data_IF_953017136547
#
_entry.id   IF_953017136547
#
_cell.length_a   1.000
_cell.length_b   1.000
_cell.length_c   1.000
_cell.angle_alpha   90.00
_cell.angle_beta   90.00
_cell.angle_gamma   90.00
#
_symmetry.space_group_name_H-M   'P 1'
#
loop_
_entity.id
_entity.type
_entity.pdbx_description
1 polymer ?
#
# COMPACT_ATOMS: atom_id res chain seq x y z
N UNK A 1 15.98 -15.43 14.59
CA UNK A 1 15.67 -14.02 13.91
C UNK A 1 14.84 -13.12 14.63
N UNK A 2 15.34 -11.96 15.16
CA UNK A 2 14.36 -10.99 15.41
C UNK A 2 12.89 -10.51 14.68
N UNK A 3 11.62 -10.79 15.08
CA UNK A 3 10.56 -10.12 14.27
C UNK A 3 10.63 -8.80 13.75
N UNK A 4 10.73 -8.80 12.44
CA UNK A 4 10.88 -7.24 12.34
C UNK A 4 9.47 -6.80 13.07
N UNK A 5 9.88 -5.13 13.35
CA UNK A 5 8.41 -4.59 13.95
C UNK A 5 7.73 -4.49 13.08
N UNK A 6 6.53 -4.28 12.79
CA UNK A 6 4.95 -4.32 12.07
C UNK A 6 5.48 -2.77 11.41
N UNK A 7 6.28 -1.67 12.12
CA UNK A 7 6.29 -0.68 11.31
C UNK A 7 7.17 -0.45 10.58
N UNK A 8 8.25 -0.83 10.39
CA UNK A 8 9.16 -1.54 9.06
C UNK A 8 8.50 -2.79 8.48
N UNK A 9 7.62 -3.36 8.08
CA UNK A 9 6.81 -4.42 7.50
C UNK A 9 6.49 -3.34 6.34
N UNK A 10 6.77 -4.05 4.90
CA UNK A 10 6.10 -3.89 3.62
C UNK A 10 4.74 -4.37 3.91
N UNK A 11 4.03 -2.83 4.00
CA UNK A 11 2.73 -2.94 3.94
C UNK A 11 2.50 -2.96 2.13
N UNK A 12 1.26 -3.98 2.31
CA UNK A 12 0.59 -4.64 0.91
C UNK A 12 -0.92 -3.94 0.33
N UNK A 13 -1.05 -3.60 -0.99
CA UNK A 13 -2.20 -2.81 -0.92
C UNK A 13 -3.29 -4.23 -1.08
N UNK A 14 -4.16 -4.26 -0.22
CA UNK A 14 -5.29 -4.98 -0.71
C UNK A 14 -6.21 -4.53 -1.67
N UNK A 15 -6.59 -5.74 -2.53
CA UNK A 15 -7.32 -5.25 -3.74
C UNK A 15 -8.41 -6.35 -3.95
N UNK A 16 -9.49 -6.00 -4.86
CA UNK A 16 -10.53 -7.08 -5.31
C UNK A 16 -10.49 -7.25 -6.99
N UNK A 17 -10.79 -8.69 -7.44
CA UNK A 17 -10.82 -8.72 -8.63
C UNK A 17 -12.07 -9.89 -8.74
N UNK A 18 -12.37 -9.08 -9.80
CA UNK A 18 -14.01 -10.06 -10.32
C UNK A 18 -13.27 -11.08 -11.65
N UNK A 19 -13.39 -12.15 -11.09
CA UNK A 19 -13.04 -13.45 -11.65
C UNK A 19 -14.11 -14.14 -13.06
N UNK A 20 -15.29 -13.04 -13.36
CA UNK A 20 -15.92 -13.81 -14.47
C UNK A 20 -17.09 -12.44 -14.50
N UNK A 21 -17.51 -12.24 -15.96
CA UNK A 21 -18.72 -11.47 -16.10
C UNK A 21 -20.70 -12.09 -15.42
N UNK A 22 -20.55 -13.60 -15.00
CA UNK A 22 -22.11 -14.17 -15.10
C UNK A 22 -22.35 -14.08 -13.81
N UNK A 23 -21.75 -15.00 -12.99
CA UNK A 23 -21.62 -14.40 -11.99
C UNK A 23 -20.07 -14.22 -11.10
N UNK A 24 -19.51 -13.18 -10.85
CA UNK A 24 -18.08 -13.00 -10.96
C UNK A 24 -17.85 -13.99 -9.22
N UNK A 25 -16.79 -14.48 -8.60
CA UNK A 25 -16.70 -14.35 -7.15
C UNK A 25 -15.86 -13.52 -7.56
N UNK A 26 -15.93 -12.49 -6.15
CA UNK A 26 -15.15 -11.13 -6.29
C UNK A 26 -13.86 -11.89 -5.23
N UNK A 27 -12.74 -11.72 -5.26
CA UNK A 27 -11.66 -12.25 -4.69
C UNK A 27 -10.72 -11.56 -3.88
N UNK A 28 -10.63 -11.27 -2.86
CA UNK A 28 -9.13 -10.28 -2.55
C UNK A 28 -7.95 -10.88 -2.43
N UNK A 29 -7.14 -9.88 -3.02
CA UNK A 29 -5.58 -10.40 -3.45
C UNK A 29 -4.65 -9.12 -3.13
N UNK A 30 -3.11 -9.59 -3.05
CA UNK A 30 -2.27 -8.68 -2.79
C UNK A 30 -1.12 -9.01 -3.79
N UNK A 31 -0.48 -8.17 -3.73
CA UNK A 31 0.91 -8.65 -5.04
C UNK A 31 2.42 -8.91 -3.98
N UNK A 32 2.62 -10.09 -4.23
CA UNK A 32 3.82 -10.77 -3.90
C UNK A 32 4.52 -11.58 -4.38
N UNK A 33 5.85 -11.01 -4.51
CA UNK A 33 7.03 -11.26 -5.54
C UNK A 33 6.79 -11.42 -7.09
N UNK A 34 6.10 -10.54 -7.43
CA UNK A 34 5.00 -9.94 -8.91
C UNK A 34 4.45 -10.64 -9.26
N UNK A 35 3.55 -11.51 -8.15
CA UNK A 35 2.25 -12.35 -8.41
C UNK A 35 1.21 -12.05 -7.53
N UNK A 36 0.06 -11.69 -8.22
CA UNK A 36 -1.37 -11.74 -7.48
C UNK A 36 -1.09 -13.28 -6.67
N UNK A 37 -1.36 -13.07 -5.20
CA UNK A 37 -1.82 -13.88 -4.38
C UNK A 37 -3.41 -13.37 -3.57
N UNK A 38 -3.72 -14.82 -3.86
CA UNK A 38 -5.21 -14.45 -3.69
C UNK A 38 -5.21 -15.28 -2.52
N UNK A 39 -6.61 -14.37 -1.28
CA UNK A 39 -6.37 -14.72 0.02
C UNK A 39 -7.76 -14.90 0.42
N UNK A 40 -8.52 -15.23 1.00
CA UNK A 40 -10.16 -15.17 2.11
C UNK A 40 -9.92 -14.43 3.26
N UNK A 41 -10.99 -14.05 3.79
CA UNK A 41 -11.23 -12.88 5.25
C UNK A 41 -10.83 -13.89 6.20
N UNK A 42 -10.74 -14.88 5.87
CA UNK A 42 -10.49 -16.05 7.30
C UNK A 42 -8.89 -16.16 7.31
N UNK A 43 -8.01 -15.38 6.19
CA UNK A 43 -6.36 -15.48 6.21
C UNK A 43 -6.22 -14.24 6.54
N UNK A 44 -6.79 -13.38 7.11
CA UNK A 44 -6.75 -12.02 7.52
C UNK A 44 -6.43 -11.73 8.91
N UNK A 45 -5.28 -11.83 9.74
CA UNK A 45 -5.42 -11.80 11.15
C UNK A 45 -5.10 -10.14 11.34
N UNK A 46 -5.79 -9.88 12.50
CA UNK A 46 -6.17 -8.82 12.85
C UNK A 46 -4.98 -8.71 14.06
N UNK A 47 -3.85 -7.54 14.61
CA UNK A 47 -3.32 -7.28 15.44
C UNK A 47 -3.88 -5.96 16.17
N UNK A 48 -3.24 -5.73 17.32
CA UNK A 48 -3.46 -4.57 17.96
C UNK A 48 -1.84 -3.66 17.55
N UNK A 49 -2.24 -2.50 16.98
CA UNK A 49 -0.98 -1.32 16.95
C UNK A 49 -0.13 -0.88 18.25
N UNK A 50 0.86 -1.56 17.90
CA UNK A 50 2.00 -1.15 19.17
C UNK A 50 1.84 0.29 19.70
N UNK A 51 1.33 1.26 18.79
CA UNK A 51 1.39 2.84 19.03
C UNK A 51 0.32 3.33 19.91
N UNK A 52 -0.84 2.23 19.17
CA UNK A 52 -1.98 3.06 20.27
C UNK A 52 -3.34 1.84 20.11
N UNK A 53 -3.33 1.50 21.50
CA UNK A 53 -3.89 0.24 22.00
C UNK A 53 -5.22 0.19 21.19
N UNK A 54 -6.03 0.71 20.70
CA UNK A 54 -7.13 1.14 20.65
C UNK A 54 -7.28 0.48 18.94
N UNK A 55 -6.11 1.30 18.13
CA UNK A 55 -6.08 0.92 16.86
C UNK A 55 -5.49 -0.78 16.32
N UNK A 56 -6.52 -1.20 15.59
CA UNK A 56 -6.08 -2.50 15.17
C UNK A 56 -5.64 -2.34 13.34
N UNK A 57 -4.29 -3.64 13.24
CA UNK A 57 -3.89 -3.70 12.02
C UNK A 57 -4.54 -5.25 11.43
N UNK A 58 -4.97 -4.94 9.87
CA UNK A 58 -5.16 -6.33 9.29
C UNK A 58 -3.93 -6.40 8.80
N UNK A 59 -3.75 -8.05 8.91
CA UNK A 59 -2.34 -8.15 8.45
C UNK A 59 -2.44 -9.66 7.44
N UNK A 60 -1.66 -10.16 6.53
CA UNK A 60 -1.73 -11.29 6.23
C UNK A 60 0.08 -12.29 6.40
N UNK A 61 -0.56 -13.44 6.94
CA UNK A 61 0.76 -13.87 6.85
C UNK A 61 1.50 -14.71 5.65
N UNK A 62 2.25 -14.38 4.95
CA UNK A 62 2.76 -15.49 4.02
C UNK A 62 4.56 -15.81 4.38
N UNK A 63 4.90 -16.99 4.08
CA UNK A 63 6.06 -17.59 4.43
C UNK A 63 6.29 -17.53 5.87
N UNK A 64 5.71 -17.24 6.76
CA UNK A 64 6.07 -17.51 8.53
C UNK A 64 6.16 -15.42 8.66
N UNK A 65 6.10 -14.55 7.66
CA UNK A 65 6.35 -13.07 7.52
C UNK A 65 4.64 -12.57 8.29
N UNK A 66 4.70 -11.39 8.87
CA UNK A 66 3.45 -10.87 8.68
C UNK A 66 3.59 -9.19 8.13
N UNK A 67 2.55 -9.74 7.29
CA UNK A 67 2.96 -8.09 6.41
C UNK A 67 1.11 -7.39 6.15
N UNK A 68 1.51 -5.85 7.43
CA UNK A 68 0.35 -5.00 6.88
C UNK A 68 -0.62 -4.32 5.47
N UNK A 69 -1.99 -4.80 5.53
CA UNK A 69 -2.50 -4.49 4.76
C UNK A 69 -3.04 -3.06 4.51
N UNK A 70 -3.19 -2.47 3.39
CA UNK A 70 -3.61 -1.08 2.99
C UNK A 70 -5.02 -1.57 2.13
N UNK A 71 -5.81 -0.58 2.31
CA UNK A 71 -6.53 -0.43 1.43
C UNK A 71 -6.56 0.08 0.16
N UNK A 72 -7.27 -0.07 -0.66
CA UNK A 72 -7.70 0.27 -1.88
C UNK A 72 -8.89 1.26 -1.88
N UNK A 73 -8.86 2.70 -1.91
CA UNK A 73 -10.06 3.76 -2.12
C UNK A 73 -10.24 4.37 -3.26
N UNK A 74 -11.71 4.55 -3.77
CA UNK A 74 -11.44 5.64 -4.75
C UNK A 74 -11.66 6.75 -4.55
N UNK A 75 -11.11 7.85 -4.69
CA UNK A 75 -11.13 9.33 -4.16
C UNK A 75 -11.55 10.20 -4.87
N UNK A 76 -12.31 10.88 -5.27
CA UNK A 76 -12.97 12.65 -6.42
C UNK A 76 -13.67 12.09 -6.96
N UNK A 77 -14.37 12.97 -7.94
CA UNK A 77 -15.45 12.77 -8.81
C UNK A 77 -14.46 11.70 -10.19
N UNK A 78 -13.45 11.74 -10.05
CA UNK A 78 -12.73 11.26 -11.10
C UNK A 78 -12.12 9.84 -10.86
N UNK A 79 -12.79 9.03 -10.09
CA UNK A 79 -12.56 7.97 -9.29
C UNK A 79 -11.16 7.40 -9.26
N UNK A 80 -10.25 8.53 -8.54
CA UNK A 80 -9.18 8.26 -8.54
C UNK A 80 -8.56 6.51 -7.43
N UNK A 81 -7.65 5.68 -8.01
CA UNK A 81 -7.35 4.70 -7.05
C UNK A 81 -6.10 5.02 -5.70
N UNK A 82 -6.93 4.93 -4.98
CA UNK A 82 -5.69 5.67 -3.88
C UNK A 82 -5.71 4.70 -2.51
N UNK A 83 -4.19 4.29 -2.42
CA UNK A 83 -4.02 3.51 -1.00
C UNK A 83 -4.01 4.46 0.46
N UNK A 84 -4.62 4.21 1.32
CA UNK A 84 -4.50 4.54 2.34
C UNK A 84 -2.88 4.15 3.29
N UNK A 85 -2.49 4.67 3.74
CA UNK A 85 -0.95 4.30 4.19
C UNK A 85 -1.47 5.32 5.95
N UNK A 86 -1.07 4.35 7.19
CA UNK A 86 -1.11 4.91 8.35
C UNK A 86 -0.10 4.63 9.19
N UNK A 87 0.84 5.81 9.35
CA UNK A 87 2.26 5.85 10.01
C UNK A 87 1.86 5.79 11.80
N UNK A 88 3.09 5.52 12.26
CA UNK A 88 2.86 4.93 13.87
C UNK A 88 2.47 6.15 14.82
N UNK A 89 2.21 6.97 13.82
CA UNK A 89 1.88 8.37 14.80
C UNK A 89 0.39 8.63 14.62
N UNK A 90 -0.25 7.50 13.60
CA UNK A 90 -1.72 7.84 13.32
C UNK A 90 -1.57 8.71 11.99
N UNK A 91 -1.26 9.11 11.80
CA UNK A 91 -1.01 9.83 10.50
C UNK A 91 -1.43 8.56 9.24
N UNK A 92 -2.39 9.99 8.39
CA UNK A 92 -2.94 8.84 7.17
C UNK A 92 -2.59 9.79 6.25
N UNK A 93 -1.77 9.17 4.93
CA UNK A 93 -1.42 9.28 3.79
C UNK A 93 -2.59 8.63 2.68
N UNK A 94 -2.85 9.61 1.77
CA UNK A 94 -3.70 8.79 0.54
C UNK A 94 -2.30 9.39 -0.34
N UNK A 95 -2.19 7.64 -0.56
CA UNK A 95 -1.18 7.74 -1.78
C UNK A 95 -1.77 7.01 -3.41
N UNK A 96 -1.29 7.91 -4.66
CA UNK A 96 -2.24 7.44 -5.66
C UNK A 96 -0.58 7.61 -6.69
N UNK A 97 -1.13 7.01 -8.37
CA UNK A 97 -0.51 7.27 -9.43
C UNK A 97 -0.47 7.82 -9.92
N UNK A 98 -0.05 9.11 -10.47
CA UNK A 98 -0.79 9.99 -11.39
C UNK A 98 -0.71 9.43 -13.13
N UNK A 99 -2.07 9.85 -14.01
CA UNK A 99 -1.75 9.25 -14.95
C UNK A 99 -1.10 9.66 -16.44
N UNK A 100 -0.73 10.70 -16.30
CA UNK A 100 0.55 10.78 -17.13
C UNK A 100 1.96 10.62 -17.08
N UNK A 101 2.37 10.42 -15.87
CA UNK A 101 3.90 10.88 -15.66
C UNK A 101 4.18 9.11 -14.91
N UNK A 102 3.33 8.56 -14.48
CA UNK A 102 3.26 7.62 -13.15
C UNK A 102 3.77 7.85 -12.04
N UNK A 103 4.00 8.95 -12.02
CA UNK A 103 4.78 9.12 -10.44
C UNK A 103 3.70 8.75 -9.56
N UNK A 104 4.08 8.85 -8.03
CA UNK A 104 3.51 8.86 -6.65
C UNK A 104 3.44 10.01 -6.41
N UNK A 105 1.68 10.58 -6.20
CA UNK A 105 1.09 11.51 -5.81
C UNK A 105 0.51 11.33 -4.60
N UNK A 106 0.52 12.20 -3.73
CA UNK A 106 -0.59 12.42 -2.41
C UNK A 106 -1.96 13.53 -2.69
N UNK A 107 -3.03 12.58 -2.18
CA UNK A 107 -3.94 13.01 -2.43
C UNK A 107 -4.71 13.59 -1.21
N UNK A 108 -5.25 14.79 -1.17
CA UNK A 108 -6.48 15.11 0.08
C UNK A 108 -7.61 14.94 -0.12
N UNK A 109 -8.57 15.58 0.65
CA UNK A 109 -10.20 14.66 0.82
C UNK A 109 -10.53 15.31 -0.28
N UNK A 110 -10.12 16.51 -0.81
CA UNK A 110 -10.80 17.37 -1.71
C UNK A 110 -10.03 16.62 -3.17
N UNK A 111 -9.40 15.70 -3.35
CA UNK A 111 -8.92 15.10 -4.82
C UNK A 111 -7.55 15.97 -5.05
N UNK A 112 -7.11 17.05 -4.21
CA UNK A 112 -6.04 17.89 -4.85
C UNK A 112 -4.71 17.00 -4.69
N UNK A 113 -4.23 17.08 -5.74
CA UNK A 113 -2.78 16.12 -5.66
C UNK A 113 -1.96 16.76 -5.53
N UNK A 114 -0.43 16.50 -4.92
CA UNK A 114 0.52 16.61 -4.73
C UNK A 114 1.57 15.72 -5.03
N UNK A 115 2.37 16.22 -6.72
CA UNK A 115 4.26 14.72 -6.67
C UNK A 115 4.82 14.89 -5.37
N UNK A 116 4.68 13.54 -4.94
CA UNK A 116 5.81 13.50 -3.65
C UNK A 116 6.83 12.56 -4.23
N UNK A 117 7.27 12.43 -5.27
CA UNK A 117 8.12 11.36 -5.74
C UNK A 117 9.45 12.33 -5.87
N UNK A 118 10.52 11.57 -5.15
CA UNK A 118 11.87 12.11 -5.13
C UNK A 118 12.70 11.62 -6.16
N UNK A 119 12.66 10.73 -6.50
CA UNK A 119 13.59 9.53 -7.54
C UNK A 119 12.94 8.27 -7.50
N UNK A 120 13.07 7.71 -8.96
CA UNK A 120 12.16 6.27 -9.29
C UNK A 120 13.54 5.64 -9.45
N UNK A 121 13.21 3.92 -9.91
CA UNK A 121 13.62 3.38 -10.78
C UNK A 121 12.87 1.64 -10.99
N UNK A 122 13.26 1.33 -11.89
CA UNK A 122 12.67 -0.19 -12.20
C UNK A 122 13.64 -1.62 -11.37
N UNK A 123 12.40 -2.00 -10.63
CA UNK A 123 13.20 -3.49 -10.13
C UNK A 123 12.65 -4.24 -11.34
N UNK A 124 13.76 -4.91 -11.63
CA UNK A 124 13.18 -6.63 -12.65
C UNK A 124 13.12 -7.70 -11.90
N UNK A 125 13.35 -7.58 -10.35
CA UNK A 125 12.65 -8.46 -9.70
C UNK A 125 11.28 -8.91 -9.27
N UNK A 126 10.80 -7.90 -9.35
CA UNK A 126 9.20 -7.56 -8.66
C UNK A 126 8.49 -7.14 -10.08
N UNK A 127 9.28 -6.65 -10.82
CA UNK A 127 8.87 -6.30 -11.96
C UNK A 127 8.18 -4.54 -12.04
N UNK A 128 7.99 -3.81 -11.18
CA UNK A 128 7.45 -2.46 -10.22
C UNK A 128 9.12 -1.43 -10.22
N UNK A 129 7.74 -0.37 -10.47
CA UNK A 129 8.69 1.44 -10.30
C UNK A 129 8.44 1.26 -8.81
N UNK A 130 9.76 1.25 -8.51
CA UNK A 130 10.00 1.39 -7.06
C UNK A 130 10.33 3.45 -6.71
N UNK A 131 9.43 3.94 -6.23
CA UNK A 131 9.77 5.50 -6.42
C UNK A 131 10.24 5.60 -4.53
N UNK A 132 10.80 6.53 -4.32
CA UNK A 132 11.29 6.91 -2.87
C UNK A 132 10.36 8.31 -2.90
N UNK A 133 9.70 8.32 -1.39
CA UNK A 133 8.97 8.97 -1.26
C UNK A 133 9.27 10.01 0.09
N UNK A 134 9.94 11.37 -0.14
CA UNK A 134 9.98 11.92 1.59
C UNK A 134 8.90 12.77 2.25
N UNK A 135 8.51 12.04 3.43
CA UNK A 135 7.37 12.28 4.14
C UNK A 135 8.06 13.12 5.71
N UNK A 136 7.47 14.16 6.16
CA UNK A 136 7.16 15.12 6.93
C UNK A 136 6.14 14.23 7.87
N UNK A 137 6.40 13.64 8.40
CA UNK A 137 5.71 12.93 9.87
C UNK A 137 5.36 13.43 10.93
N UNK A 138 4.53 13.17 11.54
CA UNK A 138 4.27 14.66 12.54
C UNK A 138 5.43 14.17 13.56
N UNK A 139 5.91 13.58 14.17
CA UNK A 139 6.89 13.17 15.15
C UNK A 139 8.48 13.39 14.37
N UNK A 140 8.73 12.48 13.09
CA UNK A 140 9.73 12.92 12.79
C UNK A 140 9.81 12.84 11.06
N UNK A 141 10.73 13.03 9.92
CA UNK A 141 10.86 12.39 8.63
C UNK A 141 11.43 11.67 8.26
N UNK A 142 10.60 11.07 7.34
CA UNK A 142 10.87 9.79 7.02
C UNK A 142 10.69 9.33 5.24
N UNK A 143 11.15 8.70 5.15
CA UNK A 143 11.68 7.91 3.59
C UNK A 143 10.34 6.73 3.69
N UNK A 144 9.29 6.35 2.44
CA UNK A 144 8.75 5.83 1.76
C UNK A 144 9.24 4.92 0.66
N UNK A 145 9.49 3.97 0.75
CA UNK A 145 9.51 2.80 -0.76
C UNK A 145 8.01 2.71 -1.53
N UNK A 146 7.82 3.04 -2.69
CA UNK A 146 6.53 3.12 -2.64
C UNK A 146 6.83 1.53 -4.34
N UNK A 147 6.37 1.04 -4.43
CA UNK A 147 6.36 0.36 -5.63
C UNK A 147 4.97 0.08 -6.28
N UNK A 148 4.67 0.37 -7.52
CA UNK A 148 4.15 0.86 -8.26
C UNK A 148 4.31 -0.25 -9.34
N UNK A 149 2.68 -0.81 -9.87
CA UNK A 149 2.97 -1.83 -11.00
C UNK A 149 2.19 -1.05 -12.36
N UNK A 150 3.29 -0.80 -13.16
CA UNK A 150 2.52 0.54 -14.28
C UNK A 150 1.44 -0.29 -15.20
N UNK A 151 1.48 -1.39 -15.75
CA UNK A 151 0.53 -2.18 -16.10
C UNK A 151 -0.70 -1.85 -15.63
N UNK A 152 -1.10 -1.58 -14.41
CA UNK A 152 -2.68 -1.74 -13.40
C UNK A 152 -2.46 0.04 -12.87
N UNK A 153 -1.50 0.39 -12.88
CA UNK A 153 -1.64 1.70 -12.81
C UNK A 153 -2.23 1.73 -11.15
N UNK A 154 -1.03 0.92 -10.31
CA UNK A 154 -1.60 0.77 -8.93
C UNK A 154 -0.43 0.61 -7.98
N UNK A 155 -0.24 1.22 -6.81
CA UNK A 155 0.38 1.12 -5.78
C UNK A 155 0.29 -0.26 -5.07
N UNK A 156 1.31 -1.14 -5.47
CA UNK A 156 1.39 -2.29 -4.91
C UNK A 156 1.67 -2.94 -3.46
N UNK A 157 2.89 -2.37 -2.99
CA UNK A 157 3.64 -1.57 -1.61
C UNK A 157 4.03 -0.95 -1.34
N UNK A 158 4.02 -0.47 -0.04
CA UNK A 158 4.65 0.70 0.61
C UNK A 158 5.69 0.18 1.90
N UNK A 159 6.61 0.97 1.69
CA UNK A 159 7.69 0.42 3.04
C UNK A 159 8.46 1.08 3.48
N UNK A 160 8.60 1.75 4.48
CA UNK A 160 9.09 2.97 5.58
C UNK A 160 10.78 2.21 5.12
N UNK A 161 11.55 3.20 4.94
CA UNK A 161 12.96 2.68 4.85
C UNK A 161 13.72 3.61 6.47
N UNK A 162 13.35 3.86 7.29
CA UNK A 162 13.66 5.00 8.22
C UNK A 162 12.80 5.10 10.03
#
# INVERSE_FOLDING_TARGET
>A
MAATPLRFAPHLTRWRVSTTTINGVVRECVEHDGKPLFFRREDVIVVVSDSDSDATIECLEIGGEMFPLMKETMVGEAEMRCVEYVDDGGMTMRLTVTEEEKEVAEVDTDGVMRVVGCGSYYDRCTDTMQHVVDVQGEKEAYMLLVSVREELRRIVRVKRLN
#
